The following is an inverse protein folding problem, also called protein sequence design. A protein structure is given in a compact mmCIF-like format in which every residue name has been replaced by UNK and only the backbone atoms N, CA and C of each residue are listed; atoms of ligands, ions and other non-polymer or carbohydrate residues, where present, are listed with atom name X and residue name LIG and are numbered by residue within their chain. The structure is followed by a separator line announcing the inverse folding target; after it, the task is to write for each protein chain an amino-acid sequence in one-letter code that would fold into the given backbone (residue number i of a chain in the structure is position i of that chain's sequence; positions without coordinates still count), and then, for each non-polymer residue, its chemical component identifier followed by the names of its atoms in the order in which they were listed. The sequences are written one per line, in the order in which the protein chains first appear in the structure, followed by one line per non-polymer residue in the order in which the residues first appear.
data_IF_816538897455
#
_entry.id   IF_816538897455
#
_cell.length_a   1.000
_cell.length_b   1.000
_cell.length_c   1.000
_cell.angle_alpha   90.00
_cell.angle_beta   90.00
_cell.angle_gamma   90.00
#
_symmetry.space_group_name_H-M   'P 1'
#
loop_
_entity.id
_entity.type
_entity.pdbx_description
1 polymer ?
#
# COMPACT_ATOMS: atom_id res chain seq x y z
N UNK A 1 5.53 -2.24 6.39
CA UNK A 1 4.88 -1.09 4.74
C UNK A 1 6.13 0.20 4.76
N UNK A 2 5.58 1.04 5.41
CA UNK A 2 6.63 2.45 5.43
C UNK A 2 7.79 2.78 5.98
N UNK A 3 7.98 1.53 7.25
CA UNK A 3 9.59 1.66 7.38
C UNK A 3 10.38 0.88 6.66
N UNK A 4 9.93 -0.05 5.55
CA UNK A 4 10.61 -0.69 4.58
C UNK A 4 10.94 0.32 3.71
N UNK A 5 10.15 1.04 3.31
CA UNK A 5 9.77 1.85 2.29
C UNK A 5 11.05 3.05 2.58
N UNK A 6 11.28 3.64 3.50
CA UNK A 6 12.36 4.17 4.38
C UNK A 6 13.67 4.10 4.47
N UNK A 7 13.65 2.46 4.31
CA UNK A 7 14.98 1.78 4.18
C UNK A 7 15.50 1.64 3.01
N UNK A 8 14.53 1.73 2.27
CA UNK A 8 15.14 1.47 0.52
C UNK A 8 14.97 2.97 -0.32
N UNK A 9 14.65 3.94 0.11
CA UNK A 9 14.22 5.23 -0.09
C UNK A 9 14.08 6.37 0.94
N UNK A 10 15.24 6.59 1.40
CA UNK A 10 15.26 6.88 2.95
C UNK A 10 14.74 8.57 2.37
N UNK A 11 15.31 9.16 1.42
CA UNK A 11 15.19 10.65 1.29
C UNK A 11 13.75 11.22 0.46
N UNK A 12 12.54 10.29 0.38
CA UNK A 12 11.40 10.05 -0.28
C UNK A 12 10.67 10.16 1.29
N UNK A 13 9.45 11.08 1.02
CA UNK A 13 8.22 11.03 1.45
C UNK A 13 7.33 9.47 1.43
N UNK A 14 6.77 8.66 2.25
CA UNK A 14 6.07 7.70 2.44
C UNK A 14 4.47 8.47 0.85
N UNK A 15 4.84 7.43 -0.29
CA UNK A 15 3.84 8.13 -1.04
C UNK A 15 2.77 8.03 -0.87
N UNK A 16 2.30 7.21 0.28
CA UNK A 16 0.11 7.17 0.47
C UNK A 16 0.31 7.00 2.33
N UNK A 17 0.96 7.87 2.61
CA UNK A 17 0.16 8.95 3.72
C UNK A 17 -0.52 9.77 3.56
N UNK A 18 -1.78 9.76 3.83
CA UNK A 18 -2.98 10.25 4.13
C UNK A 18 -2.78 11.04 4.89
N UNK A 19 -2.28 11.23 6.14
CA UNK A 19 -1.89 12.24 7.19
C UNK A 19 -1.24 13.62 7.06
N UNK A 20 -0.67 13.62 5.58
CA UNK A 20 0.40 14.65 4.87
C UNK A 20 -0.72 15.03 4.77
N UNK A 21 -0.68 16.83 4.93
CA UNK A 21 -1.24 17.81 4.73
C UNK A 21 -0.52 18.10 2.71
N UNK A 22 0.32 18.08 2.33
CA UNK A 22 1.06 17.81 1.26
C UNK A 22 0.32 16.47 0.00
N UNK A 23 -0.34 16.93 -0.23
CA UNK A 23 -1.53 16.29 -1.66
C UNK A 23 -0.90 16.16 -2.78
N UNK A 24 0.20 17.13 -2.90
CA UNK A 24 1.24 16.97 -4.01
C UNK A 24 2.18 16.05 -4.07
N UNK A 25 2.11 14.19 -4.58
CA UNK A 25 2.80 13.77 -4.69
C UNK A 25 3.39 13.56 -6.35
N UNK A 26 4.70 13.55 -6.61
CA UNK A 26 5.41 13.49 -7.61
C UNK A 26 5.19 12.12 -7.94
N UNK A 27 4.31 11.74 -8.65
CA UNK A 27 3.62 10.17 -9.02
C UNK A 27 4.31 10.18 -10.27
N UNK A 28 5.06 10.71 -11.08
CA UNK A 28 5.93 10.52 -12.44
C UNK A 28 7.39 9.83 -11.69
N UNK A 29 7.34 9.28 -11.01
CA UNK A 29 8.97 9.12 -10.38
C UNK A 29 8.88 8.07 -10.11
N UNK A 30 10.24 7.50 -10.94
CA UNK A 30 10.14 6.13 -11.30
C UNK A 30 10.39 5.04 -9.82
N UNK A 31 9.85 5.20 -8.94
CA UNK A 31 9.75 4.54 -7.31
C UNK A 31 8.37 4.42 -7.59
N UNK A 32 7.65 4.59 -8.11
CA UNK A 32 5.77 4.52 -7.80
C UNK A 32 5.60 3.25 -8.33
N UNK A 33 6.86 2.68 -9.06
CA UNK A 33 6.60 1.87 -9.86
C UNK A 33 7.65 0.29 -9.36
N UNK A 34 7.72 -0.27 -8.08
CA UNK A 34 8.56 -0.82 -7.72
C UNK A 34 8.07 -1.57 -6.57
N UNK A 35 8.71 -2.85 -6.89
CA UNK A 35 7.81 -4.01 -5.65
C UNK A 35 8.83 -3.44 -4.27
N UNK A 36 7.98 -3.71 -3.37
CA UNK A 36 9.53 -2.97 -2.04
C UNK A 36 8.86 -4.58 -1.08
N UNK A 37 9.96 -5.18 -1.04
CA UNK A 37 10.06 -5.99 -0.25
C UNK A 37 9.69 -5.44 1.10
N UNK A 38 8.34 -5.96 2.19
CA UNK A 38 8.03 -5.43 3.10
C UNK A 38 8.32 -6.12 4.46
N UNK A 39 8.40 -7.37 4.56
CA UNK A 39 8.06 -8.37 5.43
C UNK A 39 9.03 -9.94 4.86
N UNK A 40 9.76 -10.37 5.61
CA UNK A 40 10.79 -11.69 5.21
C UNK A 40 9.80 -12.64 6.72
N UNK A 41 9.49 -13.64 6.58
CA UNK A 41 8.82 -14.52 7.57
C UNK A 41 8.52 -16.37 6.87
N UNK A 42 8.20 -17.11 7.72
CA UNK A 42 8.40 -18.12 7.79
C UNK A 42 6.98 -19.14 7.53
N UNK A 43 6.65 -19.72 6.63
CA UNK A 43 5.59 -20.76 6.13
C UNK A 43 6.04 -21.85 6.29
N UNK A 44 5.27 -22.67 7.02
CA UNK A 44 5.67 -23.96 6.92
C UNK A 44 7.30 -24.20 7.02
N UNK A 45 8.22 -23.77 7.80
CA UNK A 45 9.83 -23.81 7.70
C UNK A 45 10.68 -23.18 6.32
N UNK A 46 9.38 -23.07 5.56
CA UNK A 46 9.85 -22.26 3.98
C UNK A 46 10.15 -20.62 4.17
N UNK A 47 11.14 -19.99 3.36
CA UNK A 47 11.59 -18.43 3.40
C UNK A 47 10.39 -17.73 2.94
N UNK A 48 9.74 -17.30 2.95
CA UNK A 48 8.65 -16.38 1.99
C UNK A 48 8.90 -14.69 2.90
N UNK A 49 8.50 -14.39 1.35
CA UNK A 49 9.03 -12.75 1.22
C UNK A 49 7.63 -11.68 0.65
N UNK A 50 7.21 -10.94 1.31
CA UNK A 50 6.49 -10.22 1.42
C UNK A 50 6.79 -9.06 0.44
N UNK A 51 5.91 -8.68 -0.56
CA UNK A 51 6.21 -7.46 -1.12
C UNK A 51 4.85 -6.52 -1.04
N UNK A 52 4.60 -5.26 -1.84
CA UNK A 52 3.82 -4.74 -1.94
C UNK A 52 4.53 -3.80 -3.52
N UNK A 53 3.21 -3.08 -3.92
CA UNK A 53 3.07 -1.96 -5.07
C UNK A 53 2.23 -1.31 -5.04
N UNK A 54 2.29 -0.14 -5.67
CA UNK A 54 1.71 0.90 -5.99
C UNK A 54 0.57 0.47 -7.30
N UNK A 55 -0.79 0.54 -8.05
CA UNK A 55 -1.18 0.00 -8.71
C UNK A 55 -1.10 1.53 -9.68
N UNK A 56 -0.52 0.99 -10.79
CA UNK A 56 -0.12 1.82 -11.96
C UNK A 56 -1.30 2.52 -12.91
N UNK A 57 -2.34 3.38 -11.96
CA UNK A 57 -3.23 4.06 -12.85
C UNK A 57 -2.22 5.34 -13.33
N UNK A 58 -2.40 5.82 -14.35
CA UNK A 58 -1.93 6.80 -15.82
C UNK A 58 -3.00 8.23 -15.37
N UNK A 59 -3.20 8.73 -14.07
CA UNK A 59 -4.11 9.53 -13.73
C UNK A 59 -3.25 11.28 -14.16
N UNK A 60 -3.29 11.92 -15.09
CA UNK A 60 -2.50 12.80 -16.01
C UNK A 60 -2.55 14.16 -14.66
N UNK A 61 -3.85 14.46 -13.79
CA UNK A 61 -4.49 15.24 -13.20
C UNK A 61 -4.15 15.50 -11.57
N UNK A 62 -3.06 14.33 -10.76
CA UNK A 62 -2.80 15.03 -9.20
C UNK A 62 -3.08 13.54 -8.39
N UNK A 63 -3.48 13.52 -7.48
CA UNK A 63 -3.24 12.60 -5.82
C UNK A 63 -4.42 11.66 -6.50
N UNK A 64 -4.45 10.44 -7.03
CA UNK A 64 -5.42 9.80 -6.82
C UNK A 64 -5.05 8.91 -5.52
N UNK A 65 -6.26 9.28 -4.20
CA UNK A 65 -6.41 8.66 -3.33
C UNK A 65 -6.57 7.20 -3.19
N UNK A 66 -7.31 6.91 -4.15
CA UNK A 66 -7.94 5.67 -4.54
C UNK A 66 -6.77 4.38 -5.35
N UNK A 67 -5.71 5.16 -5.00
CA UNK A 67 -4.60 3.44 -5.82
C UNK A 67 -4.88 2.75 -5.13
N UNK A 68 -5.00 1.56 -6.20
CA UNK A 68 -5.20 0.60 -5.69
C UNK A 68 -3.41 -0.09 -4.87
N UNK A 69 -3.62 -1.22 -4.15
CA UNK A 69 -1.85 -1.47 -3.71
C UNK A 69 -2.16 -3.40 -3.43
N UNK A 70 -1.44 -3.43 -4.56
CA UNK A 70 -0.89 -4.84 -4.93
C UNK A 70 -0.23 -5.45 -3.60
N UNK A 71 -0.27 -6.44 -2.97
CA UNK A 71 0.38 -7.20 -2.38
C UNK A 71 0.92 -8.48 -2.60
N UNK A 72 1.65 -9.29 -2.44
CA UNK A 72 1.91 -10.57 -2.90
C UNK A 72 2.91 -10.91 -1.92
N UNK A 73 2.71 -12.01 -1.59
CA UNK A 73 3.54 -13.40 -0.72
C UNK A 73 4.74 -14.22 -1.92
N UNK A 74 5.36 -14.22 -1.95
CA UNK A 74 6.71 -15.02 -2.75
C UNK A 74 7.47 -16.16 -1.95
N UNK A 75 7.38 -17.71 -2.34
CA UNK A 75 8.62 -18.36 -1.76
C UNK A 75 9.32 -18.79 -2.90
N UNK A 76 10.27 -19.09 -3.37
CA UNK A 76 11.42 -18.85 -4.13
C UNK A 76 11.19 -20.72 -5.33
N UNK A 77 10.97 -21.73 -4.51
CA UNK A 77 10.44 -22.49 -5.31
C UNK A 77 9.15 -23.26 -5.20
N UNK A 78 8.54 -21.99 -5.02
CA UNK A 78 7.01 -22.07 -5.42
C UNK A 78 5.72 -21.14 -5.94
N UNK A 79 6.85 -19.88 -5.85
CA UNK A 79 6.33 -18.90 -6.87
C UNK A 79 5.53 -17.62 -5.56
N UNK A 80 4.02 -17.21 -6.12
CA UNK A 80 3.51 -16.44 -5.61
C UNK A 80 2.48 -17.30 -5.05
N UNK A 81 2.49 -17.51 -3.58
CA UNK A 81 1.92 -18.32 -2.56
C UNK A 81 0.93 -17.60 -1.84
N UNK A 82 0.41 -16.20 -2.12
CA UNK A 82 -0.50 -15.45 -1.15
C UNK A 82 -0.54 -14.15 -1.68
N UNK A 83 -1.87 -13.05 -1.91
CA UNK A 83 -1.80 -11.89 -2.03
C UNK A 83 -2.67 -11.14 -1.38
N UNK A 84 -2.95 -9.73 -2.04
CA UNK A 84 -4.79 -9.28 -1.79
C UNK A 84 -4.16 -7.86 -2.72
N UNK A 85 -5.36 -7.24 -3.04
CA UNK A 85 -5.18 -5.93 -3.46
C UNK A 85 -6.11 -5.27 -2.83
N UNK A 86 -5.80 -4.22 -2.27
CA UNK A 86 -6.23 -3.25 -1.32
C UNK A 86 -7.06 -1.77 -2.11
N UNK A 87 -7.80 -1.63 -1.87
CA UNK A 87 -8.00 -0.10 -2.16
C UNK A 87 -8.65 0.81 -1.05
N UNK A 88 -8.59 2.16 -0.98
CA UNK A 88 -9.32 2.98 -0.11
C UNK A 88 -10.16 3.81 -0.46
N UNK A 89 -11.18 4.47 0.37
CA UNK A 89 -12.03 5.35 -0.11
C UNK A 89 -11.85 6.03 1.30
N UNK A 90 -12.16 7.43 0.93
CA UNK A 90 -12.31 8.21 1.72
C UNK A 90 -13.49 9.59 1.33
N UNK A 91 -14.52 9.60 1.87
CA UNK A 91 -15.58 10.39 1.67
C UNK A 91 -14.96 12.00 1.50
N UNK A 92 -14.67 12.69 0.26
CA UNK A 92 -14.29 14.27 0.42
C UNK A 92 -15.70 15.14 0.36
N UNK A 93 -16.10 15.47 1.62
CA UNK A 93 -17.10 16.67 2.00
C UNK A 93 -17.14 17.29 1.33
N UNK A 94 -18.25 17.77 0.91
CA UNK A 94 -18.69 19.24 -0.56
C UNK A 94 -18.90 20.34 1.09
N UNK A 95 -17.85 21.24 0.46
CA UNK A 95 -17.94 22.61 1.17
C UNK A 95 -19.23 23.38 1.59
N UNK A 96 -20.36 22.22 1.87
CA UNK A 96 -21.66 23.25 2.15
C UNK A 96 -22.49 22.46 2.75
N UNK A 97 -21.93 20.86 3.68
CA UNK A 97 -22.33 20.39 4.50
C UNK A 97 -21.63 19.98 5.39
N UNK A 98 -21.53 20.02 6.43
CA UNK A 98 -20.65 19.91 8.01
C UNK A 98 -21.47 18.47 8.46
N UNK A 99 -22.38 17.65 8.20
CA UNK A 99 -22.79 16.24 8.66
C UNK A 99 -22.08 15.25 7.96
N UNK A 100 -21.34 14.81 7.71
CA UNK A 100 -20.75 13.46 7.06
C UNK A 100 -19.85 12.84 7.86
N UNK A 101 -19.94 11.57 8.19
CA UNK A 101 -19.39 10.53 8.61
C UNK A 101 -18.06 10.35 7.93
N UNK A 102 -17.24 10.83 8.13
CA UNK A 102 -15.51 10.87 7.58
C UNK A 102 -14.53 9.86 7.82
N UNK A 103 -13.67 8.70 7.75
CA UNK A 103 -12.83 7.81 8.08
C UNK A 103 -12.01 8.80 8.39
N UNK A 104 -11.34 9.07 9.24
CA UNK A 104 -10.63 9.23 9.96
C UNK A 104 -9.03 9.10 9.13
N UNK A 105 -7.90 10.24 8.76
CA UNK A 105 -6.61 10.06 8.36
C UNK A 105 -6.04 8.75 9.12
N UNK A 106 -5.99 8.71 10.02
CA UNK A 106 -5.56 7.97 11.06
C UNK A 106 -6.23 6.52 10.87
N UNK A 107 -7.63 6.07 11.01
CA UNK A 107 -7.63 5.44 10.73
C UNK A 107 -7.39 4.57 8.99
N UNK A 108 -7.65 5.52 7.89
CA UNK A 108 -6.97 5.40 6.58
C UNK A 108 -5.90 4.56 6.59
N UNK A 109 -4.68 5.77 7.46
CA UNK A 109 -3.37 5.07 7.49
C UNK A 109 -2.97 3.74 8.27
N UNK A 110 -3.92 3.53 9.15
CA UNK A 110 -3.78 2.12 9.95
C UNK A 110 -3.95 1.02 9.00
N UNK A 111 -5.15 1.15 7.77
CA UNK A 111 -5.73 0.02 6.98
C UNK A 111 -4.25 0.19 6.31
N UNK A 112 -4.02 0.67 5.44
CA UNK A 112 -2.55 1.32 4.69
C UNK A 112 -1.26 0.43 5.12
N UNK A 113 -1.19 0.77 6.05
CA UNK A 113 -0.01 0.06 6.65
C UNK A 113 0.11 -1.28 7.53
N UNK A 114 -0.95 -1.81 7.38
CA UNK A 114 -1.15 -2.48 8.52
C UNK A 114 -1.75 -3.94 6.94
N UNK A 115 -0.64 -4.40 6.61
CA UNK A 115 -0.36 -5.63 5.45
C UNK A 115 -1.65 -6.30 5.85
N UNK A 116 -2.31 -7.03 4.99
CA UNK A 116 -3.42 -7.91 5.35
C UNK A 116 -2.97 -8.61 3.85
N UNK A 117 -2.91 -9.94 3.80
CA UNK A 117 -2.59 -10.71 2.26
C UNK A 117 -3.35 -12.34 3.06
N UNK A 118 -4.13 -12.80 1.78
CA UNK A 118 -4.23 -14.03 2.19
C UNK A 118 -3.82 -15.29 1.62
N UNK A 119 -3.33 -16.00 2.45
CA UNK A 119 -2.28 -17.20 1.92
C UNK A 119 -3.14 -18.81 1.45
N UNK A 120 -2.71 -18.99 0.27
CA UNK A 120 -3.29 -20.46 -0.25
C UNK A 120 -3.37 -21.20 0.78
N UNK A 121 -4.40 -21.88 0.62
CA UNK A 121 -4.98 -22.85 1.77
C UNK A 121 -4.44 -23.76 1.78
N UNK A 122 -3.46 -24.37 0.75
CA UNK A 122 -2.24 -25.57 1.01
C UNK A 122 -1.22 -25.22 2.12
N UNK A 123 -0.68 -24.12 1.93
CA UNK A 123 0.52 -23.69 2.90
C UNK A 123 -0.68 -23.06 4.19
N UNK A 124 -1.50 -23.00 4.50
CA UNK A 124 -2.17 -22.95 5.78
C UNK A 124 -1.90 -23.96 7.12
#
# INVERSE_FOLDING_TARGET
MEKSFKKQIPSQKFIMDPRDADLSKNIDIPYSFRNYLSKELLIKGEKAYQFWTFDGWWMQDGYDEHRGIDRFLYIPDKGIVGGSYDFYFKLKPKNSSNEYYTATNGLLWNNIINEKIMIAKELK
#
